data_IF_452006593355
#
_entry.id   IF_452006593355
#
_cell.length_a   1.000
_cell.length_b   1.000
_cell.length_c   1.000
_cell.angle_alpha   90.00
_cell.angle_beta   90.00
_cell.angle_gamma   90.00
#
_symmetry.space_group_name_H-M   'P 1'
#
loop_
_entity.id
_entity.type
_entity.pdbx_description
1 polymer ?
#
# COMPACT_ATOMS: atom_id res chain seq x y z
N UNK A 1 -9.92 21.38 -24.54
CA UNK A 1 -8.80 20.60 -24.00
C UNK A 1 -10.28 19.29 -25.02
N UNK A 2 -9.35 18.32 -25.54
CA UNK A 2 -10.12 17.54 -26.74
C UNK A 2 -10.12 16.27 -25.33
N UNK A 3 -11.60 15.51 -25.48
CA UNK A 3 -11.89 14.55 -24.88
C UNK A 3 -11.18 13.85 -25.45
N UNK A 4 -10.45 12.71 -25.01
CA UNK A 4 -9.66 11.73 -25.22
C UNK A 4 -11.36 10.25 -25.62
N UNK A 5 -11.54 10.26 -26.85
CA UNK A 5 -12.72 9.38 -27.43
C UNK A 5 -12.03 7.59 -27.41
N UNK A 6 -12.93 7.45 -25.80
CA UNK A 6 -12.64 5.81 -25.96
C UNK A 6 -13.33 5.05 -27.12
N UNK A 7 -12.89 3.82 -27.82
CA UNK A 7 -13.79 3.35 -28.88
C UNK A 7 -14.84 2.41 -28.26
N UNK A 8 -15.56 2.79 -28.86
CA UNK A 8 -17.14 1.49 -27.87
C UNK A 8 -16.48 -0.05 -28.60
N UNK A 9 -15.57 -0.45 -28.49
CA UNK A 9 -14.86 -1.87 -28.59
C UNK A 9 -14.72 -2.15 -27.07
N UNK A 10 -14.70 -3.66 -27.27
CA UNK A 10 -14.15 -4.68 -25.33
C UNK A 10 -12.77 -3.84 -25.17
N UNK A 11 -11.84 -3.48 -26.41
CA UNK A 11 -10.28 -2.94 -25.96
C UNK A 11 -10.36 -1.68 -25.14
N UNK A 12 -11.71 -0.71 -26.26
CA UNK A 12 -11.85 0.65 -25.65
C UNK A 12 -12.49 0.86 -24.47
N UNK A 13 -13.29 -0.26 -23.74
CA UNK A 13 -13.89 -0.17 -22.36
C UNK A 13 -12.58 -0.85 -20.85
N UNK A 14 -11.77 -1.38 -21.81
CA UNK A 14 -10.58 -2.00 -21.04
C UNK A 14 -9.87 -0.90 -20.70
N UNK A 15 -9.15 -0.23 -21.95
CA UNK A 15 -8.75 1.02 -21.82
C UNK A 15 -8.88 2.57 -20.91
N UNK A 16 -10.39 2.09 -20.98
CA UNK A 16 -11.29 3.07 -20.10
C UNK A 16 -11.04 2.84 -18.70
N UNK A 17 -11.42 1.35 -18.07
CA UNK A 17 -11.41 1.18 -17.01
C UNK A 17 -10.09 0.83 -16.67
N UNK A 18 -9.04 1.08 -17.11
CA UNK A 18 -7.65 0.35 -17.00
C UNK A 18 -6.96 1.23 -17.50
N UNK A 19 -6.42 2.61 -17.18
CA UNK A 19 -5.57 3.56 -18.39
C UNK A 19 -4.66 3.16 -17.98
N UNK A 20 -3.73 3.44 -19.06
CA UNK A 20 -2.08 2.86 -19.36
C UNK A 20 -1.22 3.11 -18.20
N UNK A 21 -1.18 3.95 -17.37
CA UNK A 21 -0.23 4.19 -16.23
C UNK A 21 -0.73 2.94 -15.09
N UNK A 22 -1.66 2.28 -14.93
CA UNK A 22 -2.20 1.28 -14.03
C UNK A 22 -2.26 -0.29 -14.98
N UNK A 23 -2.22 -0.29 -16.11
CA UNK A 23 -2.27 -1.75 -16.89
C UNK A 23 -0.87 -2.52 -16.32
N UNK A 24 0.29 -1.95 -15.96
CA UNK A 24 1.10 -3.29 -14.96
C UNK A 24 0.42 -3.36 -13.76
N UNK A 25 0.67 -2.60 -12.93
CA UNK A 25 -0.03 -3.03 -11.37
C UNK A 25 -1.30 -3.86 -11.67
N UNK A 26 -2.29 -4.07 -12.25
CA UNK A 26 -3.54 -4.52 -12.67
C UNK A 26 -2.76 -6.44 -13.15
N UNK A 27 -2.31 -5.98 -14.19
CA UNK A 27 -1.30 -7.12 -14.60
C UNK A 27 -0.82 -7.86 -13.52
N UNK A 28 -0.04 -7.48 -12.51
CA UNK A 28 0.87 -8.08 -11.52
C UNK A 28 -0.29 -8.35 -10.40
N UNK A 29 -1.44 -7.64 -10.46
CA UNK A 29 -2.12 -8.25 -9.37
C UNK A 29 -3.02 -9.81 -9.71
N UNK A 30 -3.35 -9.38 -11.04
CA UNK A 30 -4.02 -10.74 -12.20
C UNK A 30 -2.90 -11.87 -12.10
N UNK A 31 -1.83 -11.40 -12.30
CA UNK A 31 -1.27 -12.98 -12.25
C UNK A 31 -0.47 -13.57 -10.75
N UNK A 32 -0.91 -12.32 -10.08
CA UNK A 32 -0.80 -12.89 -8.79
C UNK A 32 -1.70 -13.74 -8.26
N UNK A 33 -2.84 -13.64 -8.38
CA UNK A 33 -4.26 -14.38 -8.56
C UNK A 33 -4.79 -15.62 -9.46
N UNK A 34 -3.69 -15.46 -10.18
CA UNK A 34 -3.47 -16.34 -11.51
C UNK A 34 -2.83 -17.50 -10.88
N UNK A 35 -1.97 -17.42 -10.10
CA UNK A 35 -0.68 -18.25 -9.78
C UNK A 35 -0.51 -18.87 -8.49
N UNK A 36 -2.30 -18.45 -7.95
CA UNK A 36 -2.57 -18.73 -6.47
C UNK A 36 -1.59 -18.39 -5.59
N UNK A 37 -1.04 -17.06 -5.36
CA UNK A 37 -0.17 -16.60 -4.62
C UNK A 37 -0.93 -16.37 -3.52
N UNK A 38 -2.28 -16.13 -3.74
CA UNK A 38 -3.17 -15.82 -2.59
C UNK A 38 -3.03 -16.64 -1.25
N UNK A 39 -2.94 -18.50 -1.92
CA UNK A 39 -2.62 -19.28 -0.91
C UNK A 39 -1.42 -19.72 -0.45
N UNK A 40 -0.31 -19.08 -1.27
CA UNK A 40 0.91 -19.49 -0.82
C UNK A 40 1.82 -18.52 0.85
N UNK A 41 1.44 -19.61 1.34
CA UNK A 41 2.14 -19.72 3.31
C UNK A 41 3.63 -19.73 3.01
N UNK A 42 4.60 -20.10 2.25
CA UNK A 42 5.45 -20.02 1.95
C UNK A 42 6.42 -18.51 2.62
N UNK A 43 6.89 -18.97 4.13
CA UNK A 43 7.70 -17.28 4.14
C UNK A 43 8.75 -17.25 4.08
N UNK A 44 8.51 -15.99 3.62
CA UNK A 44 9.90 -15.01 3.32
C UNK A 44 10.71 -14.27 4.05
N UNK A 45 12.06 -13.93 4.42
CA UNK A 45 12.59 -13.08 5.16
C UNK A 45 12.98 -13.74 6.33
N UNK A 46 13.98 -12.61 7.06
CA UNK A 46 14.42 -13.79 8.31
C UNK A 46 14.25 -12.17 9.87
N UNK A 47 13.79 -11.02 9.10
CA UNK A 47 13.81 -9.86 10.52
C UNK A 47 12.10 -9.85 10.56
N UNK A 48 11.69 -9.95 12.20
CA UNK A 48 10.50 -9.89 12.51
C UNK A 48 10.02 -8.56 12.19
N UNK A 49 9.22 -7.94 11.81
CA UNK A 49 8.56 -6.68 11.83
C UNK A 49 8.48 -6.03 13.56
N UNK A 50 8.83 -4.84 13.35
CA UNK A 50 9.13 -3.86 14.49
C UNK A 50 7.78 -4.16 14.98
N UNK A 51 6.81 -3.43 14.49
CA UNK A 51 5.45 -3.91 14.66
C UNK A 51 4.43 -4.68 13.89
N UNK A 52 3.92 -5.57 14.51
CA UNK A 52 3.76 -6.73 13.60
C UNK A 52 1.86 -6.07 13.37
N UNK A 53 1.28 -6.70 12.51
CA UNK A 53 0.00 -6.60 12.15
C UNK A 53 -0.97 -6.45 13.06
N UNK A 54 -0.99 -7.33 14.01
CA UNK A 54 -2.21 -7.44 15.41
C UNK A 54 -1.65 -6.70 16.09
N UNK A 55 -0.47 -5.90 16.45
CA UNK A 55 0.14 -4.99 16.99
C UNK A 55 -0.37 -3.30 16.56
N UNK A 56 -1.63 -3.18 15.90
CA UNK A 56 -1.91 -1.62 15.44
C UNK A 56 -2.29 -0.86 16.45
N UNK A 57 -2.43 -1.15 17.59
CA UNK A 57 -2.24 -0.28 18.68
C UNK A 57 -1.45 0.12 19.31
N UNK A 58 -0.33 -0.50 18.90
CA UNK A 58 0.82 0.37 19.67
C UNK A 58 1.10 1.28 19.70
N UNK A 59 0.94 2.28 18.07
CA UNK A 59 0.26 3.83 17.68
C UNK A 59 -1.07 3.95 17.78
N UNK A 60 -1.62 4.18 19.22
CA UNK A 60 -3.17 4.61 19.13
C UNK A 60 -3.72 5.72 18.42
N UNK A 61 -2.70 6.79 18.69
CA UNK A 61 -3.31 7.65 17.15
C UNK A 61 -3.58 7.54 15.88
N UNK A 62 -2.27 6.75 15.35
CA UNK A 62 -2.21 6.42 13.75
C UNK A 62 -3.64 4.99 13.61
N UNK A 63 -3.78 4.25 14.71
CA UNK A 63 -4.58 3.16 14.58
C UNK A 63 -6.11 3.76 14.67
N UNK A 64 -6.24 5.05 15.41
CA UNK A 64 -7.53 6.10 15.35
C UNK A 64 -7.67 6.87 13.91
N UNK A 65 -6.65 7.49 13.32
CA UNK A 65 -6.85 8.22 12.59
C UNK A 65 -7.26 6.99 11.12
N UNK A 66 -6.46 6.08 11.19
CA UNK A 66 -6.97 5.13 9.91
C UNK A 66 -8.43 4.12 9.82
N UNK A 67 -8.58 3.90 11.30
CA UNK A 67 -9.95 3.31 11.64
C UNK A 67 -11.41 4.17 11.53
N UNK A 68 -10.92 5.77 12.04
CA UNK A 68 -12.02 6.62 12.01
C UNK A 68 -12.34 7.77 11.46
N UNK A 69 -11.38 7.72 10.12
CA UNK A 69 -10.75 8.76 9.24
C UNK A 69 -10.38 8.18 7.66
N UNK A 70 -11.14 7.23 7.40
CA UNK A 70 -11.09 6.79 6.23
C UNK A 70 -10.26 7.70 4.91
N UNK A 71 -10.79 8.56 5.36
CA UNK A 71 -10.02 9.97 4.61
C UNK A 71 -8.46 9.93 4.57
N UNK A 72 -8.26 10.18 6.03
CA UNK A 72 -6.74 10.22 6.34
C UNK A 72 -6.16 8.41 5.79
N UNK A 73 -6.68 7.77 6.83
CA UNK A 73 -6.48 5.60 6.14
C UNK A 73 -6.10 5.88 4.77
N UNK A 74 -6.71 6.23 3.47
CA UNK A 74 -6.28 6.43 2.26
C UNK A 74 -4.85 7.23 2.03
N UNK A 75 -4.74 8.59 2.58
CA UNK A 75 -3.51 9.33 2.00
C UNK A 75 -2.34 8.64 2.84
N UNK A 76 -2.43 8.08 3.99
CA UNK A 76 -1.51 7.14 4.74
C UNK A 76 -0.80 6.30 3.49
N UNK A 77 -1.92 5.70 3.26
CA UNK A 77 -1.63 4.15 2.62
C UNK A 77 -1.07 4.30 1.02
N UNK A 78 -1.31 5.46 0.77
CA UNK A 78 -1.24 5.77 -0.87
C UNK A 78 0.56 6.67 -0.82
N UNK A 79 0.83 7.02 0.59
CA UNK A 79 2.03 7.84 0.73
C UNK A 79 2.63 6.54 1.46
N UNK A 80 2.17 5.36 2.19
CA UNK A 80 3.33 4.45 2.42
C UNK A 80 3.21 3.80 1.25
N UNK A 81 2.61 3.12 0.16
CA UNK A 81 2.58 2.95 -1.21
C UNK A 81 3.91 3.18 -2.12
N UNK A 82 3.70 4.77 -2.09
CA UNK A 82 5.06 5.32 -2.55
C UNK A 82 6.34 4.68 -1.96
N UNK A 83 6.82 4.26 -0.63
CA UNK A 83 8.26 4.72 0.32
C UNK A 83 8.12 2.41 -0.34
N UNK A 84 7.00 2.06 -0.32
CA UNK A 84 7.13 0.69 -0.59
C UNK A 84 7.66 0.41 -2.12
N UNK A 85 6.64 0.70 -3.35
CA UNK A 85 7.00 0.65 -4.68
C UNK A 85 8.14 1.36 -5.18
N UNK A 86 8.31 2.94 -4.75
CA UNK A 86 9.43 3.40 -5.33
C UNK A 86 8.55 4.73 -6.42
N UNK A 87 7.32 4.39 -6.52
CA UNK A 87 6.82 5.19 -7.38
C UNK A 87 6.34 6.54 -7.11
N UNK A 88 5.53 7.62 -7.66
CA UNK A 88 5.35 8.86 -6.74
C UNK A 88 3.92 8.59 -6.19
N UNK A 89 3.73 9.21 -5.47
CA UNK A 89 2.21 9.19 -4.38
C UNK A 89 0.75 9.18 -5.57
N UNK A 90 0.67 9.71 -6.79
CA UNK A 90 -0.34 10.14 -7.37
C UNK A 90 -0.37 8.38 -8.44
N UNK A 91 0.88 8.16 -8.97
CA UNK A 91 0.78 6.70 -9.36
C UNK A 91 0.41 5.81 -8.33
N UNK A 92 0.78 5.19 -7.16
CA UNK A 92 0.29 5.24 -6.45
C UNK A 92 -0.93 4.90 -6.09
N UNK A 93 -1.91 5.84 -6.00
CA UNK A 93 -3.06 6.38 -5.70
C UNK A 93 -4.20 5.92 -7.14
N UNK A 94 -3.46 6.09 -7.93
CA UNK A 94 -4.14 5.25 -9.86
C UNK A 94 -3.59 4.07 -9.52
N UNK A 95 -2.79 3.21 -9.78
CA UNK A 95 -2.66 1.84 -9.15
C UNK A 95 -3.61 1.06 -8.33
N UNK A 96 -3.60 1.86 -7.31
CA UNK A 96 -4.06 0.88 -6.21
C UNK A 96 -5.73 1.02 -6.30
N UNK A 97 -6.08 2.45 -6.84
CA UNK A 97 -7.51 2.60 -7.28
C UNK A 97 -7.98 2.20 -8.38
N UNK A 98 -7.50 1.75 -9.35
CA UNK A 98 -8.10 0.97 -10.31
C UNK A 98 -8.04 -0.73 -10.25
N UNK A 99 -6.61 -0.96 -9.35
CA UNK A 99 -6.79 -2.41 -9.12
C UNK A 99 -7.46 -2.68 -8.22
N UNK A 100 -8.30 -1.73 -7.19
CA UNK A 100 -9.16 -2.08 -6.58
C UNK A 100 -11.09 -1.99 -7.27
N UNK A 101 -11.14 -1.59 -7.93
CA UNK A 101 -12.24 -1.19 -9.31
C UNK A 101 -12.09 -2.19 -9.95
N UNK A 102 -11.03 -3.27 -10.33
CA UNK A 102 -11.33 -5.22 -10.81
C UNK A 102 -11.32 -5.65 -10.09
N UNK A 103 -11.26 -5.74 -8.51
CA UNK A 103 -11.76 -6.20 -7.60
C UNK A 103 -9.96 -7.05 -7.23
N UNK A 104 -9.28 -6.77 -7.68
CA UNK A 104 -7.70 -7.35 -7.34
C UNK A 104 -6.62 -6.03 -6.45
N UNK A 105 -7.77 -5.62 -5.49
CA UNK A 105 -7.17 -4.80 -4.20
C UNK A 105 -5.85 -5.10 -3.50
N UNK A 106 -7.10 -6.36 -2.86
CA UNK A 106 -5.91 -7.25 -2.09
C UNK A 106 -4.66 -7.69 -2.41
N UNK A 107 -4.60 -8.21 -3.86
CA UNK A 107 -3.71 -8.65 -4.56
C UNK A 107 -2.70 -7.70 -5.23
N UNK A 108 -3.02 -6.77 -5.70
CA UNK A 108 -2.22 -5.57 -5.91
C UNK A 108 -1.21 -5.07 -4.42
N UNK A 109 -1.81 -4.85 -3.32
CA UNK A 109 -1.45 -4.86 -2.18
C UNK A 109 -0.59 -5.91 -1.85
N UNK A 110 -0.59 -7.18 -1.68
CA UNK A 110 -0.18 -8.31 -1.71
C UNK A 110 1.36 -8.25 -2.32
N UNK A 111 1.26 -7.54 -3.76
CA UNK A 111 2.55 -7.51 -4.80
C UNK A 111 3.33 -6.73 -4.09
N UNK A 112 2.57 -5.32 -3.27
CA UNK A 112 3.75 -4.35 -3.23
C UNK A 112 4.42 -4.20 -1.74
N UNK A 113 3.33 -4.96 -0.86
CA UNK A 113 4.08 -5.18 0.36
C UNK A 113 5.15 -6.50 0.35
N UNK A 114 5.00 -7.66 -0.64
CA UNK A 114 6.22 -8.19 -1.35
C UNK A 114 7.20 -7.59 -1.32
N UNK A 115 7.22 -6.83 -1.95
CA UNK A 115 8.74 -6.15 -2.53
C UNK A 115 8.85 -5.08 -1.50
N UNK A 116 8.13 -4.55 -0.48
CA UNK A 116 8.46 -4.00 0.73
C UNK A 116 9.32 -5.03 1.87
N UNK A 117 8.34 -6.41 1.75
CA UNK A 117 9.32 -6.90 2.81
C UNK A 117 10.49 -7.39 2.16
N UNK A 118 11.01 -7.70 0.60
CA UNK A 118 11.87 -8.11 -0.38
C UNK A 118 13.64 -7.02 0.59
N UNK A 119 12.56 -5.61 0.28
CA UNK A 119 13.20 -4.45 0.76
C UNK A 119 14.30 -4.38 1.76
N UNK A 120 13.26 -4.77 3.09
CA UNK A 120 13.51 -4.88 4.05
C UNK A 120 13.69 -6.47 5.25
N UNK A 121 13.95 -7.21 4.35
CA UNK A 121 14.34 -9.09 4.71
C UNK A 121 13.07 -9.45 5.69
N UNK A 122 12.30 -8.30 5.63
CA UNK A 122 10.70 -9.04 7.11
C UNK A 122 10.09 -10.24 6.47
N UNK A 123 9.73 -10.78 7.30
CA UNK A 123 9.10 -12.21 7.32
C UNK A 123 7.71 -12.01 7.34
N UNK A 124 7.23 -12.65 6.24
CA UNK A 124 6.40 -12.86 6.22
C UNK A 124 5.58 -14.01 4.42
N UNK A 125 4.39 -14.13 4.70
CA UNK A 125 4.17 -14.44 3.00
C UNK A 125 2.82 -13.92 2.19
N UNK A 126 3.03 -14.21 1.07
CA UNK A 126 1.90 -13.66 -0.06
C UNK A 126 0.24 -13.92 0.52
N UNK A 127 0.07 -15.29 1.03
CA UNK A 127 -1.30 -15.41 1.60
C UNK A 127 -1.40 -14.33 2.60
N UNK A 128 -0.21 -14.07 3.55
CA UNK A 128 -0.79 -13.38 4.80
C UNK A 128 -1.15 -12.05 4.42
N UNK A 129 -0.50 -11.08 3.07
CA UNK A 129 -0.32 -9.77 2.74
C UNK A 129 -1.61 -9.52 1.97
N UNK A 130 -2.59 -11.03 1.59
CA UNK A 130 -3.23 -10.56 0.89
C UNK A 130 -4.58 -10.60 1.58
N UNK A 131 -4.66 -11.96 2.51
CA UNK A 131 -5.72 -11.63 3.37
C UNK A 131 -5.86 -10.75 4.55
N UNK A 132 -4.46 -10.67 4.99
CA UNK A 132 -4.41 -9.29 5.84
C UNK A 132 -4.53 -7.95 5.23
N UNK A 133 -4.42 -7.95 4.21
CA UNK A 133 -4.80 -6.54 3.23
C UNK A 133 -6.34 -6.57 3.02
N UNK A 134 -6.90 -7.49 2.95
CA UNK A 134 -8.46 -7.83 2.70
C UNK A 134 -9.37 -7.44 4.43
N UNK A 135 -8.87 -8.65 4.82
CA UNK A 135 -9.33 -8.18 6.09
C UNK A 135 -9.35 -7.41 7.62
N UNK A 136 -7.75 -6.82 7.32
CA UNK A 136 -7.26 -6.51 8.81
C UNK A 136 -6.43 -5.15 7.89
N UNK A 137 -6.98 -4.57 6.88
CA UNK A 137 -6.03 -3.61 5.89
C UNK A 137 -6.02 -2.12 7.49
N UNK A 138 -6.84 -2.12 8.34
CA UNK A 138 -6.36 -0.84 8.87
C UNK A 138 -5.38 -1.01 9.77
N UNK A 139 -4.92 -2.38 10.43
CA UNK A 139 -3.90 -2.68 10.88
C UNK A 139 -2.66 -3.13 10.34
N UNK A 140 -2.80 -3.73 9.17
CA UNK A 140 -2.35 -4.00 8.00
C UNK A 140 -0.97 -2.78 7.38
N UNK A 141 -1.77 -1.38 7.24
CA UNK A 141 -1.23 -0.22 7.20
C UNK A 141 -1.04 0.41 8.45
N UNK A 142 -1.51 0.33 9.57
CA UNK A 142 -0.09 0.82 11.00
C UNK A 142 0.74 0.15 11.09
N UNK A 143 1.09 -1.31 10.53
CA UNK A 143 2.29 -1.97 10.32
C UNK A 143 2.95 -1.58 9.32
N UNK A 144 2.16 -1.41 8.32
CA UNK A 144 3.88 -0.58 7.11
C UNK A 144 3.57 0.82 7.21
N UNK A 145 2.86 1.54 7.89
CA UNK A 145 3.49 2.91 8.51
C UNK A 145 4.56 3.03 9.73
N UNK A 146 4.27 2.04 10.96
CA UNK A 146 5.40 2.43 12.00
C UNK A 146 6.74 1.48 11.43
N UNK A 147 6.88 0.48 10.66
CA UNK A 147 7.67 -0.14 10.37
C UNK A 147 8.56 0.68 9.06
N UNK A 148 7.82 1.73 8.63
CA UNK A 148 8.50 2.71 7.53
C UNK A 148 9.39 3.98 8.39
N UNK A 149 8.46 4.48 9.73
CA UNK A 149 8.72 5.02 10.82
C UNK A 149 9.72 5.27 11.17
N UNK A 150 10.68 3.53 11.53
CA UNK A 150 11.60 3.06 11.52
C UNK A 150 13.01 2.89 10.98
N UNK A 151 12.29 2.46 9.55
CA UNK A 151 12.93 2.12 9.01
C UNK A 151 13.77 3.32 7.71
N UNK A 152 12.63 4.26 7.65
CA UNK A 152 12.47 5.21 6.78
C UNK A 152 12.62 6.68 7.71
N UNK A 153 12.39 6.61 8.33
CA UNK A 153 12.33 7.73 9.44
C UNK A 153 11.58 8.69 8.94
N UNK A 154 10.30 8.51 8.30
CA UNK A 154 9.41 9.14 7.65
C UNK A 154 8.03 9.52 9.07
N UNK A 155 7.53 10.68 8.86
CA UNK A 155 6.67 11.03 9.72
C UNK A 155 5.53 10.91 9.53
N UNK A 156 4.50 10.65 10.19
CA UNK A 156 2.97 10.98 9.78
C UNK A 156 2.31 12.02 10.45
N UNK A 157 1.90 13.28 9.54
CA UNK A 157 1.45 14.58 9.81
C UNK A 157 0.41 13.86 10.86
N UNK A 158 0.15 14.88 11.60
CA UNK A 158 -0.74 14.77 12.69
C UNK A 158 -0.27 14.36 13.89
N UNK A 159 0.51 12.88 13.84
CA UNK A 159 0.74 11.81 14.94
C UNK A 159 1.56 13.05 15.41
N UNK A 160 2.72 13.50 14.95
CA UNK A 160 3.53 13.71 15.58
C UNK A 160 3.56 15.78 16.36
N UNK A 161 2.23 16.09 16.08
CA UNK A 161 2.09 17.34 16.41
C UNK A 161 1.50 17.35 17.56
N UNK A 162 0.82 16.38 18.29
CA UNK A 162 0.09 16.15 19.54
C UNK A 162 1.54 15.64 20.65
N UNK A 163 2.82 15.30 19.95
CA UNK A 163 4.09 15.13 21.15
C UNK A 163 5.31 16.19 20.44
N UNK A 164 5.10 17.21 19.41
CA UNK A 164 6.29 17.82 19.36
C UNK A 164 5.74 19.37 19.86
N UNK A 165 6.34 19.57 21.17
CA UNK A 165 6.99 21.05 21.84
C UNK A 165 8.17 20.58 20.54
N UNK A 166 8.22 21.01 19.44
CA UNK A 166 9.38 20.94 18.42
C UNK A 166 9.73 20.11 17.83
N UNK A 167 9.69 20.29 16.36
CA UNK A 167 10.18 19.80 15.54
C UNK A 167 9.55 19.61 14.31
N UNK A 168 10.39 20.47 13.19
CA UNK A 168 9.40 21.17 11.90
C UNK A 168 9.44 19.64 11.17
N UNK A 169 8.61 19.01 10.56
CA UNK A 169 8.65 18.11 9.70
C UNK A 169 8.86 18.09 8.63
N UNK A 170 10.61 17.58 8.42
CA UNK A 170 11.47 17.58 7.39
C UNK A 170 10.79 17.11 6.07
N UNK A 171 11.38 17.31 5.15
CA UNK A 171 10.28 16.11 3.71
C UNK A 171 11.06 15.78 3.15
N UNK A 172 11.05 14.28 3.55
CA UNK A 172 11.60 13.06 3.32
C UNK A 172 11.60 12.64 1.69
N UNK A 173 12.54 12.98 0.59
CA UNK A 173 12.43 12.55 -0.33
C UNK A 173 12.20 11.42 -0.27
N UNK A 174 11.57 10.73 -1.64
CA UNK A 174 11.33 9.54 -1.89
C UNK A 174 12.57 8.82 -2.34
N UNK A 175 12.62 7.58 -1.83
CA UNK A 175 14.07 6.68 -2.60
C UNK A 175 13.97 6.88 -3.46
N UNK A 176 15.40 6.34 -4.28
CA UNK A 176 15.96 6.40 -5.49
C UNK A 176 15.91 4.94 -6.17
#
# INVERSE_FOLDING_TARGET
MGHEQYPDTQDGCIDFVVPKPAQQAVKDAFNFAMTMQCINTAEEGSKDYDHGVFNCMDNVPLCLAVMCCNCWGMCIAYRNMQYMSGDSCETAFVNGTVAGAVCLGPCHYAVVRGNFRKKYGLKGSPCQDCMCGCCLGPCMLCSDTNQLMVSEGITVPFLNGLNAGGAGGAKVSPAK
#
